data_IF_417409230330
#
_entry.id   IF_417409230330
#
_cell.length_a   1.000
_cell.length_b   1.000
_cell.length_c   1.000
_cell.angle_alpha   90.00
_cell.angle_beta   90.00
_cell.angle_gamma   90.00
#
_symmetry.space_group_name_H-M   'P 1'
#
loop_
_entity.id
_entity.type
_entity.pdbx_description
1 polymer ?
#
# COMPACT_ATOMS: atom_id res chain seq x y z
N UNK A 1 -13.86 3.70 -17.37
CA UNK A 1 -12.23 3.70 -16.54
C UNK A 1 -11.83 3.49 -15.46
N UNK A 2 -12.44 4.21 -14.68
CA UNK A 2 -12.13 4.61 -13.31
C UNK A 2 -12.80 4.22 -11.92
N UNK A 3 -13.95 4.10 -12.19
CA UNK A 3 -14.98 3.26 -11.33
C UNK A 3 -14.44 2.16 -10.72
N UNK A 4 -14.34 2.17 -9.45
CA UNK A 4 -14.44 0.57 -8.58
C UNK A 4 -14.94 0.90 -7.38
N UNK A 5 -15.84 -0.48 -7.49
CA UNK A 5 -17.11 -0.09 -6.06
C UNK A 5 -16.07 -0.96 -4.70
N UNK A 6 -15.73 -0.30 -3.88
CA UNK A 6 -15.47 -1.00 -3.03
C UNK A 6 -16.76 -1.30 -1.70
N UNK A 7 -16.22 -2.51 -1.67
CA UNK A 7 -17.08 -3.64 -0.87
C UNK A 7 -16.57 -3.35 0.84
N UNK A 8 -17.28 -2.78 1.65
CA UNK A 8 -17.03 -2.77 2.93
C UNK A 8 -17.49 -4.00 3.92
N UNK A 9 -17.18 -4.00 5.16
CA UNK A 9 -16.68 -5.04 5.94
C UNK A 9 -17.57 -6.54 5.94
N UNK A 10 -16.54 -6.67 4.63
CA UNK A 10 -16.65 -8.40 3.88
C UNK A 10 -15.63 -9.25 5.14
N UNK A 11 -16.95 -10.28 5.45
CA UNK A 11 -16.67 -11.34 6.61
C UNK A 11 -16.44 -12.85 6.30
N UNK A 12 -17.43 -12.65 5.05
CA UNK A 12 -17.26 -13.81 4.20
C UNK A 12 -18.09 -14.18 2.49
N UNK A 13 -17.00 -15.22 2.28
CA UNK A 13 -17.12 -15.23 0.64
C UNK A 13 -18.36 -14.93 -0.30
N UNK A 14 -19.54 -15.53 0.63
CA UNK A 14 -20.78 -15.09 -0.03
C UNK A 14 -21.34 -13.65 -0.07
N UNK A 15 -20.63 -12.75 0.62
CA UNK A 15 -20.90 -11.56 0.38
C UNK A 15 -20.65 -11.00 -0.84
N UNK A 16 -19.04 -11.27 -1.57
CA UNK A 16 -18.39 -10.60 -2.45
C UNK A 16 -19.20 -11.85 -3.66
N UNK A 17 -19.74 -12.92 -3.19
CA UNK A 17 -20.02 -14.18 -4.35
C UNK A 17 -21.92 -12.85 -5.28
N UNK A 18 -22.32 -12.26 -4.35
CA UNK A 18 -23.41 -11.89 -4.18
C UNK A 18 -23.51 -10.69 -4.51
N UNK A 19 -22.14 -10.14 -4.74
CA UNK A 19 -21.72 -8.39 -5.30
C UNK A 19 -22.06 -8.50 -6.67
N UNK A 20 -21.37 -9.94 -7.07
CA UNK A 20 -20.80 -10.51 -7.97
C UNK A 20 -21.78 -10.60 -9.14
N UNK A 21 -22.60 -11.54 -8.66
CA UNK A 21 -23.98 -11.53 -9.14
C UNK A 21 -24.54 -10.42 -9.66
N UNK A 22 -25.19 -9.26 -8.39
CA UNK A 22 -25.48 -7.65 -8.66
C UNK A 22 -24.71 -7.23 -9.41
N UNK A 23 -23.54 -7.28 -9.92
CA UNK A 23 -22.95 -6.74 -11.17
C UNK A 23 -23.04 -7.49 -12.71
N UNK A 24 -23.48 -8.49 -12.56
CA UNK A 24 -23.78 -9.26 -13.97
C UNK A 24 -25.32 -8.81 -13.86
N UNK A 25 -26.59 -8.76 -13.03
CA UNK A 25 -27.77 -7.80 -13.45
C UNK A 25 -27.13 -7.01 -13.55
N UNK A 26 -26.65 -5.94 -13.25
CA UNK A 26 -26.36 -4.46 -13.91
C UNK A 26 -25.97 -4.11 -15.14
N UNK A 27 -25.14 -5.04 -15.07
CA UNK A 27 -24.52 -5.34 -16.70
C UNK A 27 -25.40 -5.68 -17.67
N UNK A 28 -25.92 -6.74 -17.41
CA UNK A 28 -27.23 -6.99 -18.62
C UNK A 28 -28.19 -6.07 -18.92
N UNK A 29 -28.11 -5.71 -17.99
CA UNK A 29 -29.63 -4.23 -17.95
C UNK A 29 -29.10 -2.87 -18.57
N UNK A 30 -27.84 -2.81 -18.65
CA UNK A 30 -26.88 -1.75 -18.98
C UNK A 30 -26.51 -1.64 -20.16
N UNK A 31 -25.38 -0.96 -20.57
CA UNK A 31 -24.62 -0.54 -21.69
C UNK A 31 -23.24 -1.32 -21.31
N UNK A 32 -23.14 -1.78 -20.33
CA UNK A 32 -21.72 -2.53 -19.62
C UNK A 32 -21.79 -3.41 -20.67
N UNK A 33 -19.98 -3.79 -20.37
CA UNK A 33 -19.24 -5.08 -20.78
C UNK A 33 -19.80 -6.27 -19.48
N UNK A 34 -19.76 -7.59 -19.84
CA UNK A 34 -19.94 -8.47 -18.79
C UNK A 34 -18.48 -8.64 -18.49
N UNK A 35 -18.24 -8.74 -17.10
CA UNK A 35 -16.78 -8.43 -16.65
C UNK A 35 -16.65 -6.91 -16.17
N UNK A 36 -16.70 -5.81 -16.81
CA UNK A 36 -16.47 -4.81 -16.72
C UNK A 36 -16.55 -3.95 -15.63
N UNK A 37 -17.45 -4.00 -14.24
CA UNK A 37 -17.49 -3.66 -13.14
C UNK A 37 -16.70 -4.35 -12.50
N UNK A 38 -15.99 -3.75 -11.99
CA UNK A 38 -14.71 -4.12 -10.38
C UNK A 38 -14.72 -3.85 -9.14
N UNK A 39 -14.12 -4.70 -8.54
CA UNK A 39 -14.26 -4.40 -6.91
C UNK A 39 -12.85 -4.08 -6.16
N UNK A 40 -13.67 -3.40 -5.29
CA UNK A 40 -12.01 -3.47 -3.77
C UNK A 40 -12.86 -4.07 -2.45
N UNK A 41 -12.06 -4.59 -1.71
CA UNK A 41 -12.46 -5.08 -0.74
C UNK A 41 -12.05 -4.55 0.21
N UNK A 42 -12.23 -4.04 1.43
CA UNK A 42 -12.63 -3.50 3.29
C UNK A 42 -11.77 -4.92 4.09
N UNK A 43 -10.75 -5.26 4.24
CA UNK A 43 -10.05 -6.27 5.26
C UNK A 43 -10.46 -5.22 6.27
N UNK A 44 -11.39 -5.90 7.48
CA UNK A 44 -11.48 -4.49 8.52
C UNK A 44 -12.22 -5.41 10.03
N UNK A 45 -12.21 -6.75 10.19
CA UNK A 45 -12.44 -7.45 11.25
C UNK A 45 -11.68 -8.68 10.80
N UNK A 46 -11.45 -9.02 12.37
CA UNK A 46 -10.69 -10.68 12.83
C UNK A 46 -11.53 -11.49 11.79
N UNK A 47 -13.03 -11.68 11.54
CA UNK A 47 -13.31 -12.42 10.31
C UNK A 47 -12.71 -12.46 9.27
N UNK A 48 -12.64 -11.12 8.27
CA UNK A 48 -11.90 -10.64 7.04
C UNK A 48 -10.52 -11.55 7.20
N UNK A 49 -9.66 -11.90 8.22
CA UNK A 49 -8.54 -12.26 8.48
C UNK A 49 -8.53 -13.86 8.38
N UNK A 50 -9.47 -14.33 9.39
CA UNK A 50 -9.33 -15.11 9.82
C UNK A 50 -10.92 -16.26 10.08
N UNK A 51 -11.32 -17.50 9.38
CA UNK A 51 -12.50 -17.60 9.98
C UNK A 51 -12.65 -18.81 10.84
N UNK A 52 -13.28 -19.28 11.21
CA UNK A 52 -14.04 -20.27 12.35
C UNK A 52 -12.89 -21.50 12.75
N UNK A 53 -12.08 -21.71 10.88
CA UNK A 53 -11.47 -22.76 10.88
C UNK A 53 -10.21 -22.59 10.72
N UNK A 54 -9.59 -21.61 11.02
CA UNK A 54 -8.36 -21.21 11.47
C UNK A 54 -7.53 -21.07 9.72
N UNK A 55 -8.30 -21.04 8.87
CA UNK A 55 -8.26 -20.77 7.31
C UNK A 55 -8.38 -19.06 7.07
N UNK A 56 -7.51 -18.42 6.33
CA UNK A 56 -7.28 -17.22 5.79
C UNK A 56 -8.71 -16.78 4.74
N UNK A 57 -9.45 -16.15 5.56
CA UNK A 57 -10.82 -15.33 4.65
C UNK A 57 -10.47 -14.99 3.99
N UNK A 58 -9.41 -13.98 4.07
CA UNK A 58 -9.19 -12.57 2.77
C UNK A 58 -9.28 -13.05 1.44
N UNK A 59 -8.16 -14.20 1.34
CA UNK A 59 -8.27 -15.14 0.21
C UNK A 59 -9.21 -15.46 -0.61
N UNK A 60 -10.26 -16.23 0.57
CA UNK A 60 -11.92 -17.03 0.04
C UNK A 60 -12.77 -15.61 -0.56
N UNK A 61 -12.87 -14.65 0.17
CA UNK A 61 -13.31 -13.49 -0.54
C UNK A 61 -13.00 -13.28 -1.75
N UNK A 62 -11.57 -12.92 -2.46
CA UNK A 62 -10.88 -12.76 -3.62
C UNK A 62 -11.35 -13.62 -4.68
N UNK A 63 -11.44 -15.19 -3.66
CA UNK A 63 -11.57 -16.41 -4.76
C UNK A 63 -12.67 -15.97 -5.23
N UNK A 64 -14.27 -15.70 -4.27
CA UNK A 64 -15.66 -15.50 -5.03
C UNK A 64 -15.97 -14.45 -5.24
N UNK A 65 -15.17 -12.95 -5.64
CA UNK A 65 -15.39 -12.32 -6.59
C UNK A 65 -14.96 -12.24 -7.57
N UNK A 66 -14.67 -13.82 -8.28
CA UNK A 66 -14.60 -14.09 -9.52
C UNK A 66 -13.76 -13.54 -10.66
N UNK A 67 -12.52 -12.82 -10.09
CA UNK A 67 -11.69 -12.14 -10.79
C UNK A 67 -11.63 -10.78 -10.91
N UNK A 68 -12.97 -10.03 -9.99
CA UNK A 68 -13.45 -9.06 -10.41
C UNK A 68 -12.99 -8.01 -9.38
N UNK A 69 -12.53 -8.54 -8.09
CA UNK A 69 -11.63 -7.94 -6.88
C UNK A 69 -10.34 -7.66 -7.34
N UNK A 70 -10.27 -6.17 -7.38
CA UNK A 70 -8.95 -5.98 -8.33
C UNK A 70 -7.89 -5.44 -7.24
N UNK A 71 -8.31 -4.78 -5.63
CA UNK A 71 -7.83 -4.06 -4.48
C UNK A 71 -8.46 -4.71 -3.37
N UNK A 72 -7.74 -4.45 -2.31
CA UNK A 72 -8.02 -5.12 -1.05
C UNK A 72 -7.44 -3.41 0.10
N UNK A 73 -8.35 -3.10 1.18
CA UNK A 73 -7.92 -2.45 1.72
C UNK A 73 -7.82 -2.69 3.41
N UNK A 74 -6.99 -1.58 4.02
CA UNK A 74 -7.22 -2.29 5.17
C UNK A 74 -7.50 -1.26 5.87
N UNK A 75 -9.14 -1.76 6.88
CA UNK A 75 -9.99 -0.72 7.59
C UNK A 75 -9.57 -0.88 8.81
N UNK A 76 -8.58 0.19 9.40
CA UNK A 76 -7.51 -0.12 10.83
C UNK A 76 -8.78 0.37 11.94
N UNK A 77 -9.63 1.01 11.89
CA UNK A 77 -10.63 1.55 13.07
C UNK A 77 -11.83 0.34 13.36
N UNK A 78 -12.19 -0.35 12.63
CA UNK A 78 -13.00 -1.01 12.59
C UNK A 78 -12.54 -2.49 12.34
N UNK A 79 -11.33 -2.99 12.62
CA UNK A 79 -10.41 -4.13 12.63
C UNK A 79 -9.63 -4.10 14.18
N UNK A 80 -9.44 -2.98 14.42
CA UNK A 80 -8.78 -2.61 16.00
C UNK A 80 -10.24 -2.96 17.02
N UNK A 81 -11.15 -2.17 16.80
CA UNK A 81 -12.58 -2.33 17.79
C UNK A 81 -12.95 -3.85 17.20
N UNK A 82 -12.62 -4.64 16.51
CA UNK A 82 -13.00 -5.86 16.29
C UNK A 82 -12.31 -7.26 17.03
N UNK A 83 -10.88 -6.24 17.62
CA UNK A 83 -9.64 -6.96 18.55
C UNK A 83 -9.89 -6.73 19.98
N UNK A 84 -11.34 -6.01 19.79
CA UNK A 84 -11.51 -4.87 21.70
C UNK A 84 -10.99 -4.02 22.11
N UNK A 85 -10.13 -3.55 21.05
CA UNK A 85 -9.20 -2.33 21.61
C UNK A 85 -9.91 -1.19 21.92
N UNK A 86 -10.39 -0.46 23.08
CA UNK A 86 -10.47 0.33 23.64
C UNK A 86 -10.24 1.37 22.30
N UNK A 87 -11.09 3.21 22.42
CA UNK A 87 -10.51 4.05 21.48
C UNK A 87 -9.44 4.54 21.82
N UNK A 88 -8.76 4.88 23.25
CA UNK A 88 -8.01 5.50 22.98
C UNK A 88 -6.32 4.69 22.60
N UNK A 89 -6.24 3.26 22.36
CA UNK A 89 -5.20 2.51 22.03
C UNK A 89 -5.65 1.76 20.05
N UNK A 90 -7.04 2.58 19.84
CA UNK A 90 -7.03 2.77 18.28
C UNK A 90 -6.24 3.52 17.60
N UNK A 91 -4.99 2.69 17.09
CA UNK A 91 -3.74 3.32 16.60
C UNK A 91 -3.54 2.43 14.92
N UNK A 92 -2.93 2.94 13.60
CA UNK A 92 -2.58 2.50 12.79
C UNK A 92 -1.41 1.77 12.91
N UNK A 93 -0.36 2.16 13.78
CA UNK A 93 0.81 1.69 13.82
C UNK A 93 0.93 0.63 15.05
N UNK A 94 -0.40 0.15 15.37
CA UNK A 94 -0.30 -0.89 16.33
C UNK A 94 -0.08 -2.31 15.95
N UNK A 95 0.58 -2.93 16.90
CA UNK A 95 1.32 -4.49 16.48
C UNK A 95 0.00 -5.35 16.08
N UNK A 96 -1.11 -4.96 16.40
CA UNK A 96 -2.55 -5.81 16.28
C UNK A 96 -2.82 -5.54 14.45
N UNK A 97 -2.80 -3.94 13.91
CA UNK A 97 -2.64 -4.01 12.75
C UNK A 97 -1.31 -4.39 11.74
N UNK A 98 -0.45 -4.45 12.50
CA UNK A 98 0.52 -5.03 11.98
C UNK A 98 0.62 -6.52 11.17
N UNK A 99 0.05 -7.46 12.68
CA UNK A 99 -0.24 -8.87 12.35
C UNK A 99 -1.30 -9.16 11.17
N UNK A 100 -2.72 -8.01 10.41
CA UNK A 100 -3.39 -8.12 9.92
C UNK A 100 -3.08 -7.44 8.94
N UNK A 101 -1.77 -6.55 8.28
CA UNK A 101 -1.58 -6.22 7.43
C UNK A 101 -0.23 -7.57 6.96
N UNK A 102 0.39 -8.00 7.65
CA UNK A 102 1.31 -9.01 7.41
C UNK A 102 0.85 -10.44 6.52
N UNK A 103 -0.53 -10.84 7.37
CA UNK A 103 -1.72 -11.83 6.64
C UNK A 103 -2.18 -11.79 5.30
N UNK A 104 -2.46 -10.11 5.36
CA UNK A 104 -3.18 -9.62 3.98
C UNK A 104 -1.69 -9.86 2.91
N UNK A 105 -0.41 -9.04 3.06
CA UNK A 105 0.48 -9.23 2.54
C UNK A 105 1.00 -10.67 1.82
N UNK A 106 0.82 -11.68 2.99
CA UNK A 106 1.40 -13.10 2.77
C UNK A 106 0.32 -13.99 1.90
N UNK A 107 -1.07 -13.14 1.89
CA UNK A 107 -2.40 -14.11 1.30
C UNK A 107 -2.38 -13.71 0.11
N UNK A 108 -2.45 -12.25 -0.19
CA UNK A 108 -2.59 -12.00 -1.73
C UNK A 108 -1.05 -11.66 -2.12
N UNK A 109 -0.18 -12.39 -1.86
CA UNK A 109 1.27 -12.53 -2.72
C UNK A 109 0.92 -13.45 -4.04
N UNK A 110 1.53 -12.89 -5.07
CA UNK A 110 1.36 -13.10 -6.36
C UNK A 110 -0.05 -13.26 -7.02
N UNK A 111 -0.97 -12.69 -6.35
CA UNK A 111 -2.54 -12.97 -6.84
C UNK A 111 -2.92 -11.54 -7.58
N UNK A 112 -2.07 -10.69 -7.46
CA UNK A 112 -2.31 -9.36 -8.54
C UNK A 112 -3.36 -7.96 -7.70
N UNK A 113 -3.68 -8.89 -6.49
CA UNK A 113 -4.69 -8.12 -5.69
C UNK A 113 -3.43 -6.70 -4.94
N UNK A 114 -4.13 -5.60 -5.46
CA UNK A 114 -3.48 -4.34 -4.90
C UNK A 114 -3.55 -3.80 -3.51
N UNK A 115 -2.95 -3.36 -2.58
CA UNK A 115 -3.10 -3.48 -1.25
C UNK A 115 -3.06 -1.92 -1.11
N UNK A 116 -3.71 -1.47 0.01
CA UNK A 116 -4.05 -0.05 0.22
C UNK A 116 -4.13 0.18 1.73
N UNK A 117 -3.58 0.64 2.66
CA UNK A 117 -3.66 0.70 3.65
C UNK A 117 -4.31 1.63 4.54
N UNK A 118 -4.78 1.79 5.87
CA UNK A 118 -5.86 2.68 6.20
C UNK A 118 -5.43 4.44 6.29
N UNK A 119 -6.32 5.00 7.03
CA UNK A 119 -6.43 6.29 7.08
C UNK A 119 -6.43 6.65 8.29
N UNK A 120 -5.42 8.08 8.81
CA UNK A 120 -5.31 8.34 10.09
C UNK A 120 -6.65 9.18 10.26
N UNK A 121 -6.94 8.82 11.32
CA UNK A 121 -8.61 8.98 12.16
C UNK A 121 -8.17 10.62 12.34
N UNK A 122 -7.27 11.01 12.82
CA UNK A 122 -6.97 12.52 13.16
C UNK A 122 -6.70 13.24 12.47
N UNK A 123 -7.72 14.42 12.25
CA UNK A 123 -7.83 15.32 10.75
C UNK A 123 -7.01 16.46 11.49
N UNK A 124 -6.86 17.20 10.61
CA UNK A 124 -5.98 18.15 10.59
C UNK A 124 -6.97 19.45 10.77
N UNK A 125 -7.97 19.86 11.25
CA UNK A 125 -8.84 20.79 11.49
C UNK A 125 -8.42 21.71 12.57
N UNK A 126 -8.28 22.59 12.45
CA UNK A 126 -7.87 24.20 13.59
C UNK A 126 -9.84 24.31 13.86
N UNK A 127 -9.11 23.99 15.39
CA UNK A 127 -10.60 23.89 16.53
C UNK A 127 -11.12 25.30 16.48
N UNK A 128 -10.56 26.71 16.07
CA UNK A 128 -10.88 28.16 16.28
C UNK A 128 -11.22 28.75 14.94
N UNK A 129 -11.92 29.22 14.45
CA UNK A 129 -12.62 29.86 13.34
C UNK A 129 -13.18 31.27 13.46
N UNK A 130 -12.91 32.05 12.26
CA UNK A 130 -13.44 33.14 12.23
C UNK A 130 -12.23 34.33 11.84
N UNK A 131 -12.53 35.70 11.52
CA UNK A 131 -11.80 36.40 11.41
C UNK A 131 -10.44 37.07 12.29
N UNK A 132 -11.31 37.30 13.50
CA UNK A 132 -10.72 37.93 14.93
C UNK A 132 -10.34 37.21 15.56
N UNK A 133 -9.01 36.17 15.41
CA UNK A 133 -8.52 35.26 16.34
C UNK A 133 -7.51 35.66 17.31
N UNK A 134 -7.59 35.63 18.32
CA UNK A 134 -6.51 35.76 19.67
C UNK A 134 -5.68 35.34 18.80
N UNK A 135 -3.98 35.71 19.18
CA UNK A 135 -2.86 35.01 19.30
C UNK A 135 -2.81 33.85 19.50
N UNK A 136 -3.42 33.50 20.97
CA UNK A 136 -3.90 32.41 21.53
C UNK A 136 -4.54 31.26 20.52
N UNK A 137 -5.40 31.89 20.13
CA UNK A 137 -6.17 30.83 19.16
C UNK A 137 -5.50 29.97 17.61
N UNK A 138 -4.72 31.56 17.12
CA UNK A 138 -3.70 31.12 16.21
C UNK A 138 -2.73 30.39 16.80
N UNK A 139 -2.14 30.48 17.79
CA UNK A 139 -1.12 29.04 18.42
C UNK A 139 -1.66 28.16 18.72
N UNK A 140 -3.12 27.88 19.18
CA UNK A 140 -3.52 26.41 19.29
C UNK A 140 -4.04 25.89 18.17
N UNK A 141 -4.50 26.64 17.23
CA UNK A 141 -4.74 26.30 15.69
C UNK A 141 -3.54 25.79 14.69
N UNK A 142 -2.45 26.32 15.07
CA UNK A 142 -1.21 25.48 14.30
C UNK A 142 -0.68 24.13 15.02
N UNK A 143 -0.63 23.93 16.27
CA UNK A 143 -0.56 23.47 17.16
C UNK A 143 -1.25 22.17 17.07
N UNK A 144 -2.57 22.28 16.62
CA UNK A 144 -3.15 21.39 16.10
C UNK A 144 -3.51 20.48 15.37
N UNK A 145 -2.90 21.66 14.20
CA UNK A 145 -2.84 20.90 12.47
C UNK A 145 -1.59 20.18 12.68
N UNK A 146 -0.42 20.75 13.16
CA UNK A 146 1.11 20.10 13.02
C UNK A 146 0.85 18.72 14.08
N UNK A 147 0.16 18.46 15.24
CA UNK A 147 0.11 17.58 15.45
C UNK A 147 -0.21 16.29 15.07
N UNK A 148 -1.74 17.04 14.43
CA UNK A 148 -2.48 15.65 13.21
C UNK A 148 -1.41 15.53 12.05
N UNK A 149 -0.60 16.32 11.45
CA UNK A 149 0.13 16.20 10.53
C UNK A 149 1.55 15.07 10.91
N UNK A 150 2.01 15.39 12.03
CA UNK A 150 3.07 14.59 12.73
C UNK A 150 2.75 13.05 12.84
N UNK A 151 1.49 12.74 13.26
CA UNK A 151 1.06 11.97 13.75
C UNK A 151 0.67 11.21 12.05
N UNK A 152 0.04 11.40 11.14
CA UNK A 152 -0.18 10.69 9.96
C UNK A 152 0.96 10.58 9.19
N UNK A 153 2.12 11.52 9.33
CA UNK A 153 3.60 11.44 8.75
C UNK A 153 3.64 10.15 8.91
N UNK A 154 4.21 10.08 10.71
CA UNK A 154 4.72 9.02 11.33
C UNK A 154 3.76 7.28 10.71
N UNK A 155 2.31 7.47 10.58
CA UNK A 155 1.77 6.38 10.64
C UNK A 155 1.81 6.38 8.93
N UNK A 156 2.00 7.18 7.99
CA UNK A 156 1.99 6.89 6.49
C UNK A 156 3.72 6.35 6.24
N UNK A 157 4.37 7.02 7.38
CA UNK A 157 6.45 5.98 6.59
C UNK A 157 6.28 4.81 7.75
N UNK A 158 5.08 4.25 8.69
CA UNK A 158 4.99 2.96 9.32
C UNK A 158 4.37 2.38 8.26
N UNK A 159 3.77 2.54 7.56
CA UNK A 159 2.59 1.76 6.05
C UNK A 159 3.90 1.39 5.15
N UNK A 160 4.84 2.13 5.06
CA UNK A 160 5.55 2.16 3.88
C UNK A 160 6.55 1.35 4.29
N UNK A 161 7.56 1.36 4.92
CA UNK A 161 8.51 0.24 5.65
C UNK A 161 7.61 -1.41 6.22
N UNK A 162 6.30 -1.23 6.03
CA UNK A 162 5.81 -2.53 6.12
C UNK A 162 4.88 -2.73 4.63
N UNK A 163 5.91 -2.26 4.20
CA UNK A 163 5.55 -2.52 2.57
C UNK A 163 4.21 -2.27 1.91
N UNK A 164 3.41 -0.88 2.21
CA UNK A 164 2.09 -0.97 2.03
C UNK A 164 2.18 0.38 1.54
N UNK A 165 2.61 0.69 0.41
CA UNK A 165 3.19 1.89 -0.78
C UNK A 165 1.37 2.93 -1.29
N UNK A 166 0.33 2.70 -0.83
CA UNK A 166 -0.87 3.21 -0.54
C UNK A 166 -1.39 2.68 0.16
N UNK A 167 -2.45 4.04 0.33
CA UNK A 167 -3.77 4.31 1.81
C UNK A 167 -4.44 5.65 1.10
N UNK A 168 -5.19 6.00 2.44
CA UNK A 168 -6.55 7.06 1.80
C UNK A 168 -6.39 8.18 3.40
N UNK A 169 -7.08 9.16 2.87
CA UNK A 169 -7.17 10.48 3.54
C UNK A 169 -8.58 10.83 3.74
N UNK A 170 -9.04 10.98 5.23
CA UNK A 170 -10.25 11.39 5.45
C UNK A 170 -10.35 12.71 5.09
N UNK A 171 -9.52 13.22 5.11
CA UNK A 171 -9.31 14.96 5.10
C UNK A 171 -8.17 15.36 3.76
N UNK A 172 -8.54 16.48 3.30
CA UNK A 172 -7.88 17.09 1.79
C UNK A 172 -6.43 17.59 2.64
N UNK A 173 -6.32 17.92 3.85
CA UNK A 173 -5.17 18.43 4.93
C UNK A 173 -4.38 17.54 4.96
N UNK A 174 -4.73 16.34 4.96
CA UNK A 174 -3.91 14.89 5.40
C UNK A 174 -3.08 14.53 3.42
N UNK A 175 -3.42 15.38 2.24
CA UNK A 175 -2.65 14.82 1.46
C UNK A 175 -1.19 15.49 1.17
N UNK A 176 -0.95 16.68 1.85
CA UNK A 176 0.18 17.20 1.47
C UNK A 176 1.37 16.68 2.58
N UNK A 177 0.48 15.84 3.75
CA UNK A 177 1.67 14.65 4.58
C UNK A 177 1.29 13.69 3.98
N UNK A 178 0.98 13.29 3.04
CA UNK A 178 1.38 11.99 2.40
C UNK A 178 2.17 11.84 1.03
N UNK A 179 2.02 12.85 0.72
CA UNK A 179 3.26 12.99 -0.65
C UNK A 179 4.60 13.27 0.12
N UNK A 180 4.84 13.82 1.36
CA UNK A 180 5.97 14.40 1.84
C UNK A 180 6.10 13.34 2.46
N UNK A 181 5.81 12.71 3.09
CA UNK A 181 6.58 11.07 3.76
C UNK A 181 6.70 10.08 2.70
N UNK A 182 6.08 10.40 1.19
CA UNK A 182 6.21 9.07 -0.04
C UNK A 182 7.36 9.70 -0.25
N UNK A 183 7.41 11.16 -0.32
CA UNK A 183 9.03 11.24 -1.22
C UNK A 183 9.94 11.21 -0.39
N UNK A 184 9.91 11.68 1.06
CA UNK A 184 11.07 11.36 1.95
C UNK A 184 11.49 9.85 2.12
N UNK A 185 10.43 9.37 2.19
CA UNK A 185 11.10 7.43 2.56
C UNK A 185 11.71 7.26 1.26
N UNK A 186 11.97 7.67 -0.38
CA UNK A 186 12.54 7.08 -1.30
C UNK A 186 13.84 8.04 -1.25
N UNK A 187 13.54 9.39 -1.24
CA UNK A 187 14.74 10.36 -1.47
C UNK A 187 15.32 10.06 -0.17
N UNK A 188 15.38 9.66 1.19
CA UNK A 188 16.62 9.53 2.34
C UNK A 188 17.02 8.15 1.66
N UNK A 189 16.51 7.27 0.99
CA UNK A 189 17.87 6.26 0.62
C UNK A 189 18.22 6.45 -1.13
N UNK A 190 17.76 7.24 -1.84
CA UNK A 190 17.86 7.35 -3.31
C UNK A 190 19.79 6.68 -3.53
N UNK A 191 20.53 7.85 -3.02
CA UNK A 191 22.15 7.45 -2.91
C UNK A 191 22.85 6.29 -3.06
N UNK A 192 22.56 5.34 -1.66
CA UNK A 192 23.06 4.36 -0.97
C UNK A 192 22.24 2.71 -2.20
N UNK A 193 21.00 3.40 -2.42
CA UNK A 193 20.73 2.54 -3.30
C UNK A 193 20.33 2.54 -4.80
N UNK A 194 21.25 3.54 -5.18
CA UNK A 194 21.96 3.51 -6.74
C UNK A 194 23.56 3.22 -6.65
N UNK A 195 24.07 3.37 -5.73
CA UNK A 195 25.50 2.49 -5.71
C UNK A 195 25.63 1.21 -5.49
N UNK A 196 24.26 0.84 -5.02
CA UNK A 196 24.07 -0.83 -4.59
C UNK A 196 23.51 -1.46 -5.51
N UNK A 197 22.94 -0.92 -6.57
CA UNK A 197 21.84 -1.45 -7.28
C UNK A 197 23.09 -1.93 -8.55
N UNK A 198 23.89 -0.01 -8.47
CA UNK A 198 24.92 -0.40 -10.00
C UNK A 198 25.90 -1.45 -9.85
N UNK A 199 26.55 -1.66 -8.18
CA UNK A 199 27.46 -2.40 -8.39
C UNK A 199 27.13 -4.01 -8.12
N UNK A 200 25.95 -4.24 -7.89
CA UNK A 200 25.43 -5.80 -8.06
C UNK A 200 25.09 -5.70 -9.61
N UNK A 201 24.79 -4.85 -10.20
CA UNK A 201 24.20 -4.97 -12.44
C UNK A 201 25.96 -5.48 -12.63
N UNK A 202 26.96 -4.41 -12.19
CA UNK A 202 28.39 -5.07 -12.83
C UNK A 202 28.88 -6.05 -12.80
N UNK A 203 28.53 -6.76 -11.18
CA UNK A 203 29.36 -7.47 -10.99
C UNK A 203 28.32 -8.92 -11.57
N UNK A 204 27.32 -8.81 -11.76
CA UNK A 204 26.60 -9.83 -12.17
C UNK A 204 26.86 -10.16 -14.15
N UNK A 205 27.19 -8.81 -14.33
CA UNK A 205 28.04 -9.21 -16.04
C UNK A 205 29.19 -9.48 -15.94
N UNK A 206 30.29 -10.00 -14.62
CA UNK A 206 31.79 -10.02 -14.86
C UNK A 206 31.78 -11.34 -14.37
N UNK A 207 31.96 -12.49 -15.49
CA UNK A 207 31.71 -13.80 -15.55
C UNK A 207 32.58 -14.71 -14.37
N UNK A 208 32.67 -14.31 -13.19
CA UNK A 208 33.01 -15.20 -12.15
C UNK A 208 32.42 -15.77 -11.41
N UNK A 209 31.24 -16.61 -11.87
CA UNK A 209 30.06 -17.49 -10.73
C UNK A 209 31.00 -18.38 -10.62
N UNK A 210 31.88 -18.17 -9.65
CA UNK A 210 31.99 -19.44 -8.40
C UNK A 210 31.27 -19.00 -7.26
N UNK A 211 30.06 -19.93 -7.02
CA UNK A 211 29.79 -20.50 -5.91
C UNK A 211 28.76 -19.40 -4.92
N UNK A 212 29.18 -18.10 -4.96
CA UNK A 212 28.86 -17.12 -3.66
C UNK A 212 26.86 -16.19 -4.42
N UNK A 213 26.81 -16.89 -5.90
CA UNK A 213 25.77 -15.75 -6.06
C UNK A 213 24.28 -16.33 -6.09
N UNK A 214 24.13 -16.98 -5.02
CA UNK A 214 22.88 -17.45 -4.55
C UNK A 214 22.29 -16.37 -3.63
N UNK A 215 23.38 -15.59 -2.80
CA UNK A 215 22.74 -14.75 -1.82
C UNK A 215 22.53 -13.42 -2.04
N UNK A 216 22.81 -12.98 -3.65
CA UNK A 216 22.41 -11.58 -4.43
C UNK A 216 21.37 -11.63 -5.08
N UNK A 217 20.36 -12.23 -5.90
CA UNK A 217 19.71 -12.15 -6.55
C UNK A 217 18.28 -11.18 -5.66
N UNK A 218 17.89 -12.02 -4.28
CA UNK A 218 17.36 -11.55 -3.18
C UNK A 218 17.68 -10.05 -3.24
N UNK A 219 18.78 -9.71 -2.55
CA UNK A 219 18.96 -8.50 -2.14
C UNK A 219 18.81 -7.52 -3.68
N UNK A 220 19.30 -7.88 -4.78
CA UNK A 220 19.37 -7.03 -5.94
C UNK A 220 17.76 -6.70 -6.55
N UNK A 221 16.52 -7.45 -6.19
CA UNK A 221 15.14 -7.86 -6.15
C UNK A 221 15.05 -6.52 -5.27
N UNK A 222 15.18 -6.53 -4.14
CA UNK A 222 15.06 -6.06 -2.78
C UNK A 222 15.13 -4.58 -3.56
N UNK A 223 16.13 -4.21 -4.41
CA UNK A 223 16.48 -3.04 -4.67
C UNK A 223 16.06 -2.62 -5.89
N UNK A 224 15.44 -3.19 -6.89
CA UNK A 224 15.01 -3.28 -7.95
C UNK A 224 13.19 -2.54 -7.80
N UNK A 225 13.27 -3.47 -6.78
CA UNK A 225 11.65 -2.38 -5.99
C UNK A 225 11.26 -1.76 -5.19
N UNK A 226 12.81 -1.05 -4.74
CA UNK A 226 12.92 0.07 -4.50
C UNK A 226 12.75 1.53 -5.73
N UNK A 227 13.61 1.26 -6.59
CA UNK A 227 13.36 2.19 -7.75
C UNK A 227 12.42 1.72 -8.28
N UNK A 228 11.21 0.94 -8.58
CA UNK A 228 10.00 0.38 -9.06
C UNK A 228 9.03 1.04 -8.62
N UNK A 229 9.00 1.29 -6.98
CA UNK A 229 8.08 1.76 -5.94
C UNK A 229 8.46 3.37 -6.35
N UNK A 230 9.53 4.18 -5.97
CA UNK A 230 10.17 5.05 -5.85
C UNK A 230 9.20 5.90 -7.27
N UNK A 231 9.65 5.23 -8.50
CA UNK A 231 9.40 5.57 -9.92
C UNK A 231 7.91 5.97 -10.08
N UNK A 232 7.04 4.61 -9.32
CA UNK A 232 5.51 4.69 -9.59
C UNK A 232 5.26 5.74 -8.67
N UNK A 233 5.74 6.19 -7.75
CA UNK A 233 5.27 7.31 -6.83
C UNK A 233 5.72 8.53 -6.87
N UNK A 234 6.74 8.90 -8.12
CA UNK A 234 6.84 10.18 -8.54
C UNK A 234 7.69 10.65 -7.58
N UNK A 235 8.07 9.77 -6.74
CA UNK A 235 9.44 10.27 -5.69
C UNK A 235 10.72 10.80 -5.98
N UNK A 236 11.24 9.85 -7.10
CA UNK A 236 12.17 10.07 -8.27
C UNK A 236 12.31 9.89 -9.86
N UNK A 237 13.07 10.51 -10.73
CA UNK A 237 12.59 10.82 -12.09
C UNK A 237 13.51 9.50 -13.18
N UNK A 238 12.90 9.17 -13.87
CA UNK A 238 13.98 8.03 -15.04
C UNK A 238 15.21 8.36 -14.55
N UNK A 239 15.92 9.32 -14.82
CA UNK A 239 17.16 9.98 -14.64
C UNK A 239 17.81 8.92 -13.32
N UNK A 240 17.08 9.39 -12.31
CA UNK A 240 17.63 8.34 -11.05
C UNK A 240 18.00 6.71 -11.22
N UNK A 241 17.01 6.62 -11.92
CA UNK A 241 16.96 5.02 -12.28
C UNK A 241 17.83 4.44 -13.18
N UNK A 242 18.59 5.25 -14.39
CA UNK A 242 19.67 4.91 -15.25
C UNK A 242 20.75 5.63 -14.42
N UNK A 243 20.75 6.12 -14.25
CA UNK A 243 21.94 6.48 -12.83
C UNK A 243 22.62 5.06 -11.61
N UNK A 244 21.49 4.43 -11.87
CA UNK A 244 21.31 3.01 -10.92
C UNK A 244 21.55 1.86 -12.10
N UNK A 245 22.44 2.31 -13.04
CA UNK A 245 22.62 1.27 -13.95
C UNK A 245 21.29 0.31 -14.46
N UNK A 246 21.05 0.24 -14.54
CA UNK A 246 19.27 -0.18 -14.81
C UNK A 246 18.11 0.92 -16.10
N UNK A 247 17.54 0.61 -16.61
CA UNK A 247 16.67 0.78 -17.87
C UNK A 247 15.18 0.90 -16.62
N UNK A 248 14.60 1.97 -17.39
CA UNK A 248 13.00 1.77 -16.76
C UNK A 248 12.33 0.89 -17.32
N UNK A 249 12.63 0.36 -18.53
CA UNK A 249 11.66 -1.41 -19.00
C UNK A 249 12.23 -2.11 -17.92
N UNK A 250 13.55 -2.40 -17.62
CA UNK A 250 14.39 -3.32 -16.66
C UNK A 250 13.71 -3.24 -15.68
N UNK A 251 13.38 -2.29 -15.09
CA UNK A 251 12.52 -2.18 -13.57
C UNK A 251 11.23 -2.37 -13.56
N UNK A 252 10.49 -1.40 -14.51
CA UNK A 252 8.64 -2.05 -14.43
C UNK A 252 9.09 -3.49 -15.02
N UNK A 253 9.68 -4.09 -15.72
CA UNK A 253 9.81 -5.42 -15.74
C UNK A 253 9.82 -6.73 -14.57
N UNK A 254 9.96 -6.37 -13.77
CA UNK A 254 10.17 -6.36 -12.15
C UNK A 254 10.88 -7.58 -11.46
N UNK A 255 11.68 -7.77 -12.84
CA UNK A 255 12.45 -9.42 -12.33
C UNK A 255 14.09 -8.81 -12.52
N UNK A 256 14.69 -9.26 -11.71
CA UNK A 256 15.66 -8.87 -11.14
C UNK A 256 17.22 -9.73 -11.90
N UNK A 257 16.70 -11.23 -11.70
CA UNK A 257 17.36 -12.85 -12.57
C UNK A 257 17.02 -12.14 -14.04
N UNK A 258 15.93 -11.80 -14.71
CA UNK A 258 15.80 -11.77 -16.12
C UNK A 258 16.64 -10.43 -16.74
N UNK A 259 17.30 -9.37 -15.80
CA UNK A 259 18.29 -8.77 -16.03
C UNK A 259 19.99 -9.20 -16.27
N UNK A 260 20.09 -9.73 -15.49
CA UNK A 260 21.33 -10.88 -15.27
C UNK A 260 21.12 -11.71 -16.41
N UNK A 261 20.09 -12.30 -16.33
CA UNK A 261 20.17 -13.60 -17.37
C UNK A 261 20.45 -12.95 -19.30
N UNK A 262 19.85 -11.57 -19.51
CA UNK A 262 20.16 -10.97 -20.65
C UNK A 262 21.30 -10.38 -20.87
N UNK A 263 21.94 -10.15 -19.32
CA UNK A 263 23.20 -9.45 -19.47
C UNK A 263 24.83 -10.30 -19.76
N UNK A 264 24.58 -11.79 -19.54
CA UNK A 264 25.27 -12.90 -19.93
C UNK A 264 25.91 -13.14 -21.12
#
# INVERSE_FOLDING_TARGET
DNFLVTLPKVEIPEQAAALVQLFEVLEADSELSSGELKMEIMIETTQSVFNANGEVTARKIVKAAKGRCIGAHFGTYDYTASCDLIAAYQTMDSAVCDFARDVMKVAFGGSGIFLSDGATNIMPVAPHRGENLSALQVRENLETVHRAWKLAYGHIRHSLAHGFYQGWDLHPGQIPVRYAANAAFFLEQIQESTVRLRNFVEQASKATLSGDIFDDAATGQGLLNFFFRALNSGAIDQEDVENAGVTVEEVQAGSFRKIVEARR
#
